data_IF_916797502047
#
_entry.id   IF_916797502047
#
_cell.length_a   1.000
_cell.length_b   1.000
_cell.length_c   1.000
_cell.angle_alpha   90.00
_cell.angle_beta   90.00
_cell.angle_gamma   90.00
#
_symmetry.space_group_name_H-M   'P 1'
#
loop_
_entity.id
_entity.type
_entity.pdbx_description
1 polymer ?
#
# COMPACT_ATOMS: atom_id res chain seq x y z
N UNK A 1 10.87 -13.24 6.33
CA UNK A 1 10.13 -12.98 5.13
C UNK A 1 10.53 -12.38 3.73
N UNK A 2 10.49 -12.79 2.87
CA UNK A 2 10.85 -12.01 1.92
C UNK A 2 9.71 -11.26 0.52
N UNK A 3 10.04 -10.14 -0.56
CA UNK A 3 9.14 -9.22 -1.36
C UNK A 3 9.98 -9.34 -2.54
N UNK A 4 9.39 -10.34 -3.41
CA UNK A 4 10.27 -10.63 -4.48
C UNK A 4 9.15 -9.87 -6.05
N UNK A 5 10.24 -9.20 -6.75
CA UNK A 5 9.56 -9.06 -8.07
C UNK A 5 9.22 -9.72 -8.47
N UNK A 6 7.90 -9.74 -9.70
CA UNK A 6 7.61 -11.20 -10.57
C UNK A 6 8.52 -11.46 -11.64
N UNK A 7 8.47 -12.69 -11.47
CA UNK A 7 9.71 -13.47 -12.44
C UNK A 7 9.40 -13.25 -13.79
N UNK A 8 9.64 -13.24 -15.51
CA UNK A 8 9.01 -13.71 -17.25
C UNK A 8 8.12 -14.71 -16.68
N UNK A 9 8.02 -15.33 -15.90
CA UNK A 9 7.27 -16.82 -15.76
C UNK A 9 5.74 -16.19 -15.44
N UNK A 10 5.84 -15.53 -14.41
CA UNK A 10 4.40 -14.95 -13.91
C UNK A 10 3.71 -13.76 -15.00
N UNK A 11 2.46 -13.65 -13.78
CA UNK A 11 1.59 -12.38 -14.83
C UNK A 11 1.65 -11.19 -14.15
N UNK A 12 2.44 -10.13 -14.23
CA UNK A 12 2.38 -9.10 -14.04
C UNK A 12 1.15 -8.42 -13.71
N UNK A 13 1.26 -7.45 -12.23
CA UNK A 13 0.29 -7.12 -12.21
C UNK A 13 0.47 -5.27 -12.47
N UNK A 14 1.68 -4.91 -12.51
CA UNK A 14 2.29 -3.65 -12.80
C UNK A 14 2.86 -3.59 -13.67
N UNK A 15 2.75 -2.61 -14.79
CA UNK A 15 3.88 -2.28 -16.11
C UNK A 15 5.59 -2.27 -15.05
N UNK A 16 5.71 -2.05 -14.00
CA UNK A 16 6.72 -1.73 -13.61
C UNK A 16 6.75 -1.87 -11.60
N UNK A 17 7.76 -2.81 -11.58
CA UNK A 17 8.23 -2.66 -9.70
C UNK A 17 9.34 -2.34 -9.41
N UNK A 18 9.13 -1.12 -8.20
CA UNK A 18 10.39 -0.55 -7.96
C UNK A 18 10.27 -1.26 -6.35
N UNK A 19 10.96 -2.20 -6.00
CA UNK A 19 11.02 -2.68 -4.45
C UNK A 19 12.03 -1.60 -3.60
N UNK A 20 12.87 -0.97 -4.32
CA UNK A 20 13.34 0.06 -3.59
C UNK A 20 12.62 0.91 -3.16
N UNK A 21 11.72 1.18 -4.00
CA UNK A 21 10.75 2.53 -3.35
C UNK A 21 9.93 1.95 -2.26
N UNK A 22 9.54 0.57 -2.35
CA UNK A 22 8.86 0.14 -1.58
C UNK A 22 9.74 -0.30 -0.17
N UNK A 23 10.70 -1.00 0.10
CA UNK A 23 11.87 -0.66 1.21
C UNK A 23 11.92 0.18 1.94
N UNK A 24 12.16 1.27 1.10
CA UNK A 24 12.58 2.79 1.62
C UNK A 24 11.74 3.26 2.12
N UNK A 25 10.34 3.23 1.69
CA UNK A 25 8.93 3.85 2.41
C UNK A 25 8.78 2.91 3.67
N UNK A 26 9.04 1.91 3.79
CA UNK A 26 8.37 0.85 4.97
C UNK A 26 9.80 1.12 6.05
N UNK A 27 11.02 1.41 5.51
CA UNK A 27 11.76 1.73 6.42
C UNK A 27 11.75 2.79 7.12
N UNK A 28 11.43 4.03 5.89
CA UNK A 28 11.33 5.72 6.57
C UNK A 28 9.98 5.48 7.25
N UNK A 29 9.23 4.94 7.60
CA UNK A 29 7.89 4.91 8.13
C UNK A 29 7.95 4.46 9.64
N UNK A 30 9.15 3.38 9.56
CA UNK A 30 9.40 2.51 10.85
C UNK A 30 9.91 3.47 11.35
N UNK A 31 10.65 4.58 10.86
CA UNK A 31 11.61 5.53 11.50
C UNK A 31 11.36 6.73 12.13
N UNK A 32 10.01 7.21 11.22
CA UNK A 32 9.70 8.56 11.31
C UNK A 32 8.60 8.34 12.18
N UNK A 33 7.70 7.27 12.57
CA UNK A 33 6.50 7.18 13.10
C UNK A 33 6.42 5.86 14.42
N UNK A 34 5.21 5.97 14.99
CA UNK A 34 5.24 5.00 15.78
C UNK A 34 3.84 3.23 15.40
N UNK A 35 3.90 3.24 13.88
CA UNK A 35 3.37 2.90 12.94
C UNK A 35 4.38 1.99 13.12
N UNK A 36 3.65 0.31 12.97
CA UNK A 36 4.01 -1.01 13.01
C UNK A 36 4.24 -1.43 11.67
N UNK A 37 5.40 -1.46 10.99
CA UNK A 37 5.83 -2.38 9.88
C UNK A 37 6.76 -3.03 10.36
N UNK A 38 7.15 -3.79 9.65
CA UNK A 38 8.00 -5.38 9.53
C UNK A 38 9.16 -4.62 9.58
N UNK A 39 10.49 -4.86 10.31
CA UNK A 39 11.59 -4.53 9.90
C UNK A 39 12.52 -4.56 8.78
N UNK A 40 12.90 -3.80 7.81
CA UNK A 40 13.06 -4.31 6.77
C UNK A 40 14.58 -4.32 7.00
N UNK A 41 15.18 -5.27 6.39
CA UNK A 41 16.39 -6.13 6.83
C UNK A 41 17.58 -5.98 5.56
N UNK A 42 17.33 -6.28 4.66
CA UNK A 42 18.12 -6.55 3.34
C UNK A 42 17.44 -5.96 1.87
N UNK A 43 18.30 -5.12 0.97
CA UNK A 43 17.66 -4.93 -0.58
C UNK A 43 18.16 -5.37 -1.05
N UNK A 44 17.98 -6.24 -2.15
CA UNK A 44 18.78 -6.62 -3.11
C UNK A 44 17.93 -6.20 -4.73
N UNK A 45 18.30 -5.32 -5.06
CA UNK A 45 17.92 -4.56 -6.45
C UNK A 45 18.36 -4.64 -7.94
N UNK A 46 19.34 -5.38 -8.14
CA UNK A 46 20.06 -5.84 -9.24
C UNK A 46 18.95 -6.90 -10.04
N UNK A 47 18.36 -7.93 -8.99
CA UNK A 47 17.75 -9.32 -9.38
C UNK A 47 19.55 -10.88 -9.92
N UNK A 48 20.73 -10.34 -9.46
CA UNK A 48 21.75 -10.73 -9.75
C UNK A 48 21.76 -12.15 -8.58
N UNK A 49 20.80 -11.78 -7.81
CA UNK A 49 20.76 -13.36 -6.86
C UNK A 49 19.72 -14.39 -6.99
N UNK A 50 18.71 -13.80 -7.62
CA UNK A 50 17.19 -14.61 -7.55
C UNK A 50 16.68 -14.18 -9.15
N UNK A 51 17.31 -14.00 -9.86
CA UNK A 51 16.80 -13.74 -11.15
C UNK A 51 15.84 -11.94 -11.41
N UNK A 52 16.03 -11.74 -10.23
CA UNK A 52 14.78 -10.84 -10.48
C UNK A 52 14.84 -9.91 -8.89
N UNK A 53 15.04 -8.50 -8.42
CA UNK A 53 14.70 -7.74 -7.55
C UNK A 53 14.27 -8.40 -6.28
N UNK A 54 14.48 -8.07 -4.76
CA UNK A 54 14.08 -8.52 -3.85
C UNK A 54 14.47 -7.85 -2.54
N UNK A 55 13.79 -7.78 -1.40
CA UNK A 55 13.81 -7.53 -0.28
C UNK A 55 12.96 -8.82 0.79
N UNK A 56 14.08 -8.52 1.89
CA UNK A 56 13.94 -9.37 3.12
C UNK A 56 13.40 -8.61 4.16
N UNK A 57 12.31 -9.14 4.86
CA UNK A 57 11.88 -8.44 6.03
C UNK A 57 11.57 -9.06 7.74
N UNK A 58 11.81 -8.73 8.74
CA UNK A 58 11.02 -9.28 9.70
C UNK A 58 10.10 -10.00 9.37
N UNK A 59 9.54 -11.60 9.80
CA UNK A 59 8.36 -12.11 9.91
C UNK A 59 7.49 -11.74 11.18
N UNK A 60 6.42 -11.12 10.92
CA UNK A 60 5.54 -10.26 12.37
C UNK A 60 4.71 -11.66 12.39
N UNK A 61 4.09 -11.80 13.56
CA UNK A 61 3.20 -12.83 13.59
C UNK A 61 1.52 -11.90 14.10
N UNK A 62 0.52 -12.54 13.28
CA UNK A 62 -0.43 -11.76 12.83
C UNK A 62 -1.67 -12.34 12.20
N UNK A 63 -2.91 -11.81 12.00
CA UNK A 63 -3.80 -12.40 11.25
C UNK A 63 -4.70 -11.17 10.50
N UNK A 64 -4.74 -11.69 9.63
CA UNK A 64 -5.53 -10.26 8.10
C UNK A 64 -6.25 -11.10 7.92
N UNK A 65 -7.94 -10.15 7.99
CA UNK A 65 -8.62 -10.43 7.38
C UNK A 65 -8.53 -11.13 5.84
N UNK A 66 -9.27 -12.35 6.05
CA UNK A 66 -8.90 -13.05 4.47
C UNK A 66 -9.37 -12.25 3.04
N UNK A 67 -8.74 -12.53 1.81
CA UNK A 67 -9.31 -12.03 0.83
C UNK A 67 -9.43 -13.46 0.20
N UNK A 68 -9.42 -14.83 0.34
CA UNK A 68 -9.45 -16.23 -0.28
C UNK A 68 -10.14 -17.17 0.75
N UNK A 69 -11.67 -17.03 0.74
CA UNK A 69 -12.73 -16.51 0.46
C UNK A 69 -12.67 -14.88 1.17
N UNK A 70 -13.11 -13.97 0.47
CA UNK A 70 -13.22 -12.57 1.19
C UNK A 70 -13.87 -12.69 2.35
N UNK A 71 -13.84 -11.50 3.47
CA UNK A 71 -13.90 -11.78 4.46
C UNK A 71 -15.17 -11.57 4.98
N UNK A 72 -15.87 -11.43 3.68
CA UNK A 72 -17.52 -10.84 3.84
C UNK A 72 -18.36 -11.80 3.45
N UNK A 73 -17.55 -12.72 3.65
CA UNK A 73 -18.38 -14.03 3.20
C UNK A 73 -18.60 -15.11 4.48
N UNK A 74 -18.51 -14.33 5.63
CA UNK A 74 -18.49 -14.92 7.06
C UNK A 74 -17.41 -15.90 6.66
N UNK A 75 -17.66 -16.94 8.41
CA UNK A 75 -17.10 -17.90 8.71
C UNK A 75 -15.04 -17.69 8.82
N UNK A 76 -14.67 -16.87 9.38
CA UNK A 76 -13.27 -16.24 9.52
C UNK A 76 -13.52 -15.45 10.54
N UNK A 77 -12.18 -15.16 11.18
CA UNK A 77 -12.21 -14.65 12.56
C UNK A 77 -12.40 -13.68 12.65
N UNK A 78 -12.44 -12.29 11.74
CA UNK A 78 -13.14 -11.04 11.71
C UNK A 78 -14.51 -10.81 11.45
N UNK A 79 -14.70 -11.40 10.39
CA UNK A 79 -16.37 -11.52 10.63
C UNK A 79 -17.31 -12.17 11.61
N UNK A 80 -16.43 -13.15 12.11
CA UNK A 80 -17.22 -13.58 13.09
C UNK A 80 -17.26 -13.50 14.66
N UNK A 81 -16.39 -12.32 14.29
CA UNK A 81 -15.92 -11.44 15.81
C UNK A 81 -17.16 -10.65 16.46
N UNK A 82 -17.49 -10.25 17.62
CA UNK A 82 -18.48 -9.49 18.53
C UNK A 82 -18.02 -7.90 17.19
N UNK A 83 -19.52 -7.76 17.05
CA UNK A 83 -18.74 -5.78 16.30
C UNK A 83 -18.21 -4.78 17.22
N UNK A 84 -18.33 -5.00 18.29
CA UNK A 84 -17.25 -3.83 18.79
C UNK A 84 -15.70 -4.06 18.53
N UNK A 85 -15.29 -5.48 18.34
CA UNK A 85 -14.00 -6.43 18.31
C UNK A 85 -13.87 -5.58 16.73
N UNK A 86 -15.19 -5.88 15.78
CA UNK A 86 -15.05 -5.01 14.48
C UNK A 86 -14.65 -4.17 14.35
N UNK A 87 -15.40 -2.93 15.36
CA UNK A 87 -14.80 -1.64 15.36
C UNK A 87 -13.69 -0.95 15.87
N UNK A 88 -13.21 -1.68 16.84
CA UNK A 88 -11.97 -1.23 17.45
C UNK A 88 -10.68 -1.61 16.21
N UNK A 89 -11.21 -2.83 15.38
CA UNK A 89 -10.24 -3.18 14.29
C UNK A 89 -10.14 -1.88 13.05
N UNK A 90 -11.05 -1.49 12.72
CA UNK A 90 -11.66 -0.38 11.99
C UNK A 90 -10.95 0.97 12.48
N UNK A 91 -11.33 1.81 14.09
CA UNK A 91 -10.80 2.78 14.60
C UNK A 91 -9.21 2.91 14.35
N UNK A 92 -8.89 1.48 14.95
CA UNK A 92 -7.16 1.22 14.59
C UNK A 92 -6.18 1.44 13.13
N UNK A 93 -6.66 0.85 12.30
CA UNK A 93 -6.60 1.03 11.03
C UNK A 93 -6.86 2.46 10.58
N UNK A 94 -8.37 2.97 10.70
CA UNK A 94 -8.46 4.64 10.55
C UNK A 94 -7.41 5.66 11.00
N UNK A 95 -6.69 5.29 12.43
CA UNK A 95 -5.59 6.06 13.33
C UNK A 95 -4.26 5.89 12.30
N UNK A 96 -3.33 4.64 11.93
CA UNK A 96 -2.91 4.59 11.57
C UNK A 96 -2.61 5.07 10.10
N UNK A 97 -3.92 5.20 9.72
CA UNK A 97 -4.09 5.98 8.43
C UNK A 97 -3.92 7.55 8.25
N UNK A 98 -4.52 8.14 9.72
CA UNK A 98 -4.56 9.60 9.94
C UNK A 98 -2.88 9.67 10.67
N UNK A 99 -1.71 8.67 11.25
CA UNK A 99 -0.71 9.02 11.39
C UNK A 99 0.34 8.99 10.16
N UNK A 100 -0.19 8.14 9.09
CA UNK A 100 0.97 8.66 7.86
C UNK A 100 0.69 9.35 7.13
N UNK A 101 -0.71 10.29 7.08
CA UNK A 101 -0.93 11.34 6.39
C UNK A 101 -0.77 12.60 7.03
N UNK A 102 -0.15 12.19 8.60
CA UNK A 102 0.40 13.40 8.90
C UNK A 102 1.79 13.55 8.94
N UNK A 103 2.63 12.88 8.62
CA UNK A 103 4.19 12.38 8.54
C UNK A 103 4.72 14.20 8.16
N UNK A 104 5.08 14.83 8.54
CA UNK A 104 5.19 16.40 8.22
C UNK A 104 6.78 16.34 7.11
N UNK A 105 6.12 17.34 5.57
CA UNK A 105 6.95 17.35 4.97
C UNK A 105 7.35 16.00 3.89
N UNK A 106 5.92 15.14 3.40
CA UNK A 106 5.87 14.42 2.93
C UNK A 106 6.75 14.40 1.43
N UNK A 107 6.34 15.19 0.88
CA UNK A 107 6.79 15.23 -0.39
C UNK A 107 8.88 15.80 -0.81
N UNK A 108 8.81 16.03 0.66
CA UNK A 108 10.70 16.26 0.84
C UNK A 108 11.26 14.88 1.22
N UNK A 109 10.49 14.35 2.29
CA UNK A 109 10.78 13.39 2.84
C UNK A 109 10.56 11.73 2.31
N UNK A 110 9.86 11.81 1.30
CA UNK A 110 9.39 10.82 0.21
C UNK A 110 9.32 11.11 -1.61
N UNK A 111 10.45 11.98 -1.56
CA UNK A 111 10.66 12.39 -3.13
C UNK A 111 11.00 11.61 -4.08
N UNK A 112 11.69 10.81 -3.04
CA UNK A 112 12.16 9.37 -4.84
C UNK A 112 10.62 8.62 -5.21
N UNK A 113 9.32 8.83 -4.65
CA UNK A 113 8.71 8.41 -5.02
C UNK A 113 7.55 9.05 -6.37
N UNK A 114 8.40 10.30 -6.37
CA UNK A 114 7.48 11.17 -7.62
C UNK A 114 8.63 12.24 -7.97
N UNK A 115 8.91 12.49 -9.07
CA UNK A 115 9.86 13.54 -9.63
C UNK A 115 8.85 14.43 -11.13
N UNK A 116 8.56 15.44 -10.91
CA UNK A 116 8.14 16.75 -12.02
C UNK A 116 7.12 17.77 -11.38
N UNK A 117 7.30 18.78 -12.23
CA UNK A 117 6.39 20.23 -11.95
C UNK A 117 4.84 19.67 -11.24
N UNK A 118 4.18 18.70 -12.54
CA UNK A 118 2.52 18.81 -11.70
C UNK A 118 2.29 18.69 -10.59
N UNK A 119 1.00 18.68 -9.99
CA UNK A 119 0.54 18.20 -8.87
C UNK A 119 0.89 16.50 -8.70
N UNK A 120 0.66 15.73 -7.69
CA UNK A 120 0.84 14.68 -6.98
C UNK A 120 -0.19 13.75 -7.80
N UNK A 121 -1.29 13.96 -7.85
CA UNK A 121 -3.01 13.98 -8.52
C UNK A 121 -2.59 13.53 -10.32
N UNK A 122 -1.92 14.69 -10.99
CA UNK A 122 -1.87 14.44 -11.86
C UNK A 122 -1.00 13.49 -12.48
N UNK A 123 0.23 13.09 -11.52
CA UNK A 123 1.19 12.42 -12.27
C UNK A 123 0.71 11.16 -11.66
N UNK A 124 0.07 10.91 -11.03
CA UNK A 124 -1.08 9.33 -10.04
C UNK A 124 -1.43 9.01 -11.53
N UNK A 125 -3.13 10.19 -12.20
CA UNK A 125 -3.97 9.69 -12.64
C UNK A 125 -2.89 9.51 -14.24
N UNK A 126 -2.05 9.84 -14.90
CA UNK A 126 -1.27 9.41 -15.84
C UNK A 126 -0.56 8.05 -15.22
N UNK A 127 -0.45 7.58 -13.99
CA UNK A 127 0.42 6.67 -14.29
C UNK A 127 -0.88 5.27 -13.98
N UNK A 128 -1.77 5.34 -13.47
CA UNK A 128 -2.98 4.80 -13.49
C UNK A 128 -3.84 4.63 -14.84
N UNK A 129 -3.68 5.27 -16.16
CA UNK A 129 -3.70 5.59 -17.41
C UNK A 129 -3.01 4.69 -18.16
N UNK A 130 -1.68 4.53 -17.81
CA UNK A 130 -0.44 3.89 -18.26
C UNK A 130 -0.76 2.45 -17.67
N UNK A 131 -1.15 2.29 -16.83
CA UNK A 131 -1.49 0.65 -16.23
C UNK A 131 -2.54 0.36 -16.60
N UNK A 132 -4.02 1.18 -17.21
CA UNK A 132 -5.18 0.87 -18.57
C UNK A 132 -4.21 0.23 -19.22
N UNK A 133 -3.66 1.11 -19.90
CA UNK A 133 -3.33 0.87 -21.03
C UNK A 133 -2.16 -0.50 -21.27
N UNK A 134 -1.36 -0.71 -20.14
CA UNK A 134 -0.60 -1.87 -20.02
C UNK A 134 -1.72 -3.26 -19.98
N UNK A 135 -2.71 -3.09 -19.41
CA UNK A 135 -3.86 -4.49 -19.35
C UNK A 135 -4.33 -4.57 -20.58
N UNK A 136 -4.75 -3.48 -21.39
CA UNK A 136 -5.79 -3.60 -22.67
C UNK A 136 -4.93 -4.81 -24.06
N UNK A 137 -3.96 -4.98 -24.16
CA UNK A 137 -2.87 -6.06 -24.91
C UNK A 137 -3.69 -7.23 -24.83
N UNK A 138 -4.17 -7.76 -23.34
CA UNK A 138 -4.21 -8.90 -23.17
C UNK A 138 -5.54 -9.12 -22.87
N UNK A 139 -6.34 -8.22 -22.36
CA UNK A 139 -7.51 -8.41 -21.60
C UNK A 139 -8.61 -7.71 -22.66
N UNK A 140 -8.08 -6.81 -23.53
CA UNK A 140 -8.91 -6.32 -23.71
C UNK A 140 -9.41 -4.60 -24.04
N UNK A 141 -10.06 -3.77 -24.42
CA UNK A 141 -10.23 -2.35 -24.39
C UNK A 141 -11.88 -1.99 -23.11
N UNK A 142 -11.80 -1.65 -22.64
CA UNK A 142 -13.49 -1.30 -21.72
C UNK A 142 -13.33 0.06 -21.86
N UNK A 143 -14.62 -0.15 -22.66
CA UNK A 143 -15.43 1.39 -22.94
C UNK A 143 -15.81 1.93 -21.74
N UNK A 144 -15.84 1.28 -20.74
CA UNK A 144 -16.19 1.67 -19.39
C UNK A 144 -15.49 2.31 -18.87
N UNK A 145 -14.35 2.09 -18.49
CA UNK A 145 -13.01 2.41 -17.87
C UNK A 145 -12.46 3.54 -19.17
N UNK A 146 -12.51 3.85 -20.29
CA UNK A 146 -12.29 5.25 -21.04
C UNK A 146 -13.32 6.41 -20.56
N UNK A 147 -14.42 6.25 -20.64
CA UNK A 147 -15.54 7.01 -20.35
C UNK A 147 -15.37 7.47 -19.01
N UNK A 148 -14.71 6.56 -17.85
CA UNK A 148 -14.69 7.01 -16.54
C UNK A 148 -13.26 7.87 -16.98
N UNK A 149 -12.16 7.48 -17.75
CA UNK A 149 -11.06 8.56 -17.79
C UNK A 149 -11.36 9.83 -18.23
N UNK A 150 -12.20 9.78 -19.34
CA UNK A 150 -12.83 11.55 -19.73
C UNK A 150 -13.71 12.16 -18.89
N UNK A 151 -14.24 11.30 -18.52
CA UNK A 151 -15.23 12.50 -17.21
C UNK A 151 -13.86 12.59 -15.83
N UNK A 152 -13.13 11.71 -15.09
CA UNK A 152 -12.23 12.52 -14.27
C UNK A 152 -11.41 13.64 -14.73
N UNK A 153 -11.16 13.64 -15.83
CA UNK A 153 -10.38 14.33 -16.36
C UNK A 153 -11.30 15.54 -16.49
N UNK A 154 -12.72 15.45 -16.98
CA UNK A 154 -13.53 16.85 -17.02
C UNK A 154 -14.26 17.21 -15.47
N UNK A 155 -14.22 16.71 -14.56
CA UNK A 155 -14.50 16.81 -13.05
C UNK A 155 -13.08 16.55 -12.42
N UNK A 156 -11.85 17.19 -12.48
CA UNK A 156 -11.32 17.42 -12.00
C UNK A 156 -11.24 17.75 -10.50
N UNK A 157 -10.96 17.26 -9.52
CA UNK A 157 -10.89 17.88 -8.30
C UNK A 157 -10.05 18.49 -7.81
N UNK A 158 -9.73 20.27 -8.19
CA UNK A 158 -8.93 21.26 -8.02
C UNK A 158 -8.49 21.25 -6.67
N UNK A 159 -9.81 21.46 -5.88
CA UNK A 159 -9.13 21.59 -4.14
C UNK A 159 -8.10 20.73 -4.06
N UNK A 160 -8.92 19.54 -3.80
CA UNK A 160 -7.45 18.42 -3.33
C UNK A 160 -6.49 18.20 -3.98
N UNK A 161 -6.53 18.48 -5.38
CA UNK A 161 -5.65 18.44 -6.21
C UNK A 161 -4.34 18.96 -5.42
N UNK A 162 -4.83 20.24 -5.52
CA UNK A 162 -4.03 21.67 -4.80
C UNK A 162 -3.45 21.71 -3.31
N UNK A 163 -4.23 21.09 -2.70
CA UNK A 163 -3.72 20.80 -1.21
C UNK A 163 -2.43 20.15 -0.90
N UNK A 164 -2.33 20.00 0.52
CA UNK A 164 -1.02 19.21 0.82
C UNK A 164 -0.40 17.88 0.60
N UNK A 165 0.11 17.54 -0.56
CA UNK A 165 0.27 16.37 -0.78
C UNK A 165 0.81 15.40 0.92
N UNK A 166 0.13 14.06 0.86
CA UNK A 166 0.56 13.34 2.17
C UNK A 166 1.26 12.27 1.84
N UNK A 167 1.64 11.07 2.44
CA UNK A 167 1.90 9.88 2.37
C UNK A 167 1.15 9.38 1.80
N UNK A 168 0.91 8.56 0.42
CA UNK A 168 -0.33 7.55 0.58
C UNK A 168 0.00 5.81 0.57
N UNK A 169 -0.47 5.31 1.41
CA UNK A 169 -0.98 3.92 1.43
C UNK A 169 -1.84 3.18 0.61
N UNK A 170 -1.49 3.16 -0.84
CA UNK A 170 -2.21 2.78 -2.17
C UNK A 170 -3.00 1.69 -2.06
N UNK A 171 -3.51 0.91 -0.57
CA UNK A 171 -3.78 -0.05 -0.61
C UNK A 171 -4.39 -0.79 0.72
N UNK A 172 -4.91 0.57 1.55
CA UNK A 172 -5.29 0.48 2.80
C UNK A 172 -6.56 -0.38 2.87
N UNK A 173 -6.73 -1.89 2.73
CA UNK A 173 -7.49 -2.56 2.80
C UNK A 173 -7.15 -3.49 4.46
N UNK A 174 -8.11 -3.54 4.87
CA UNK A 174 -7.69 -4.33 6.12
C UNK A 174 -7.45 -5.66 6.04
N UNK A 175 -7.34 -6.44 5.18
CA UNK A 175 -7.03 -7.44 4.38
C UNK A 175 -5.27 -7.11 4.30
N UNK A 176 -4.44 -6.39 4.49
CA UNK A 176 -3.40 -5.84 4.58
C UNK A 176 -2.67 -5.29 6.04
N UNK A 177 -3.40 -5.23 6.83
CA UNK A 177 -3.11 -5.07 8.42
C UNK A 177 -3.05 -6.35 9.11
N UNK A 178 -1.71 -6.37 9.66
CA UNK A 178 -1.57 -7.92 10.19
C UNK A 178 -1.89 -7.36 12.06
N UNK A 179 -2.71 -8.34 12.42
CA UNK A 179 -3.45 -8.01 14.36
C UNK A 179 -2.86 -8.82 14.78
N UNK A 180 -1.93 -8.60 15.75
CA UNK A 180 -2.07 -9.44 17.05
C UNK A 180 -2.09 -10.80 17.33
N UNK A 181 -2.11 -12.05 17.20
CA UNK A 181 -2.51 -13.51 17.48
C UNK A 181 -3.40 -13.86 19.02
N UNK A 182 -2.51 -12.97 20.15
CA UNK A 182 -3.05 -13.25 21.30
C UNK A 182 -3.53 -12.06 21.68
N UNK A 183 -4.63 -11.93 22.32
CA UNK A 183 -5.65 -11.04 23.05
C UNK A 183 -5.21 -10.10 23.99
N UNK A 184 -4.00 -10.27 24.30
CA UNK A 184 -3.64 -8.93 24.47
C UNK A 184 -2.69 -7.77 23.51
N UNK A 185 -3.54 -6.66 23.23
CA UNK A 185 -3.41 -5.58 22.30
C UNK A 185 -2.18 -4.75 23.06
N UNK A 186 -0.82 -4.96 22.73
CA UNK A 186 -0.12 -3.94 23.12
C UNK A 186 -0.22 -3.23 22.35
N UNK A 187 -0.87 -2.37 23.04
CA UNK A 187 -0.74 -0.79 22.82
C UNK A 187 0.69 -0.56 23.82
N UNK A 188 1.34 -0.32 23.21
CA UNK A 188 2.68 1.01 24.08
C UNK A 188 2.78 0.77 25.67
N UNK A 189 3.56 -0.42 26.17
CA UNK A 189 4.24 0.19 27.57
C UNK A 189 5.59 0.01 27.40
N UNK A 190 6.26 0.82 27.39
CA UNK A 190 7.78 1.23 27.73
C UNK A 190 8.74 0.07 28.25
N UNK A 191 9.86 0.43 27.52
CA UNK A 191 11.27 0.37 28.07
C UNK A 191 12.03 -1.30 28.34
N UNK A 192 12.66 -1.47 27.52
CA UNK A 192 14.04 -1.73 27.31
C UNK A 192 14.36 -3.12 26.03
#
# INVERSE_FOLDING_TARGET
MARVAPTTADVPVFPSYRLDHQFDVVRKVGELTDIPVPPVRWLEPTGDVLGTPFFVMDYIEGQVPPDVMPYTFGNNWFADAPAERQRELQESTVEILAKLHSIPNAEKTFGFLSSGADTALCRHFAWVRSWYDFAVPDIGRSPLLERTFDWLQAHWPDEAASGETVLLWATPESAMCCTAISGQWQCWTGRW
#
